data_IF_818574189258
#
_entry.id   IF_818574189258
#
_cell.length_a   1.000
_cell.length_b   1.000
_cell.length_c   1.000
_cell.angle_alpha   90.00
_cell.angle_beta   90.00
_cell.angle_gamma   90.00
#
_symmetry.space_group_name_H-M   'P 1'
#
loop_
_entity.id
_entity.type
_entity.pdbx_description
1 polymer ?
#
# COMPACT_ATOMS: atom_id res chain seq x y z
N UNK A 1 23.20 -21.95 14.39
CA UNK A 1 23.42 -21.03 12.90
C UNK A 1 22.28 -19.95 13.21
N UNK A 2 22.43 -18.64 13.08
CA UNK A 2 21.64 -17.72 13.31
C UNK A 2 20.98 -17.20 11.89
N UNK A 3 19.49 -17.85 11.65
CA UNK A 3 18.61 -17.24 10.01
C UNK A 3 17.94 -16.00 10.51
N UNK A 4 18.96 -14.86 10.40
CA UNK A 4 18.30 -13.79 10.19
C UNK A 4 17.00 -13.73 9.60
N UNK A 5 16.07 -13.29 9.73
CA UNK A 5 14.67 -13.42 8.77
C UNK A 5 15.48 -12.14 7.72
N UNK A 6 15.34 -12.89 6.54
CA UNK A 6 15.12 -12.06 5.54
C UNK A 6 14.29 -11.42 4.85
N UNK A 7 14.34 -10.24 5.22
CA UNK A 7 13.25 -9.24 3.87
C UNK A 7 13.38 -9.90 2.75
N UNK A 8 13.26 -9.85 1.85
CA UNK A 8 13.50 -10.67 0.78
C UNK A 8 13.74 -9.68 -0.47
N UNK A 9 15.39 -9.70 -0.77
CA UNK A 9 15.80 -8.30 -1.29
C UNK A 9 14.88 -8.38 -2.53
N UNK A 10 14.78 -6.74 -2.86
CA UNK A 10 14.04 -6.72 -4.33
C UNK A 10 14.78 -7.37 -5.42
N UNK A 11 14.02 -7.97 -5.83
CA UNK A 11 14.37 -8.76 -7.32
C UNK A 11 14.58 -8.17 -8.69
N UNK A 12 14.43 -6.48 -8.65
CA UNK A 12 14.95 -6.08 -9.06
C UNK A 12 15.49 -4.64 -8.37
N UNK A 13 16.79 -4.55 -8.22
CA UNK A 13 17.08 -3.48 -7.53
C UNK A 13 16.84 -2.12 -8.05
N UNK A 14 16.18 -1.00 -7.34
CA UNK A 14 15.99 0.50 -8.41
C UNK A 14 17.14 0.58 -8.48
N UNK A 15 17.41 1.44 -9.59
CA UNK A 15 18.54 2.14 -10.40
C UNK A 15 18.15 3.32 -9.42
N UNK A 16 19.32 3.94 -9.35
CA UNK A 16 20.11 5.08 -8.56
C UNK A 16 19.83 6.42 -9.09
N UNK A 17 19.07 7.85 -8.40
CA UNK A 17 18.96 8.62 -9.21
C UNK A 17 19.89 9.41 -10.46
N UNK A 18 21.08 9.10 -10.40
CA UNK A 18 22.35 8.99 -11.04
C UNK A 18 22.14 8.34 -12.27
N UNK A 19 21.79 6.99 -12.25
CA UNK A 19 21.96 6.07 -13.69
C UNK A 19 19.77 6.35 -14.10
N UNK A 20 19.43 7.46 -13.82
CA UNK A 20 17.62 7.24 -14.52
C UNK A 20 18.19 7.81 -15.93
N UNK A 21 17.49 7.85 -16.75
CA UNK A 21 17.41 8.65 -18.46
C UNK A 21 17.71 9.66 -18.25
N UNK A 22 17.60 10.55 -19.00
CA UNK A 22 17.58 12.43 -18.61
C UNK A 22 16.19 12.51 -19.11
N UNK A 23 15.53 11.83 -20.00
CA UNK A 23 14.25 12.23 -20.17
C UNK A 23 13.13 11.90 -18.93
N UNK A 24 13.25 10.87 -18.14
CA UNK A 24 12.86 10.55 -17.02
C UNK A 24 13.01 11.58 -15.91
N UNK A 25 14.03 11.65 -16.01
CA UNK A 25 14.81 12.93 -14.56
C UNK A 25 13.78 14.13 -14.91
N UNK A 26 13.94 14.43 -16.35
CA UNK A 26 13.30 15.24 -16.28
C UNK A 26 11.63 15.59 -16.03
N UNK A 27 10.88 13.81 -16.45
CA UNK A 27 9.36 14.14 -16.09
C UNK A 27 9.68 14.08 -14.72
N UNK A 28 10.28 13.52 -13.86
CA UNK A 28 10.57 13.34 -12.59
C UNK A 28 10.30 14.87 -11.94
N UNK A 29 11.39 15.52 -12.42
CA UNK A 29 11.79 16.86 -11.78
C UNK A 29 10.49 17.76 -12.25
N UNK A 30 9.45 17.25 -12.85
CA UNK A 30 8.17 18.11 -13.51
C UNK A 30 7.29 17.50 -12.04
N UNK A 31 7.66 16.40 -11.59
CA UNK A 31 6.72 15.53 -10.74
C UNK A 31 7.51 16.05 -9.19
N UNK A 32 8.53 16.45 -9.07
CA UNK A 32 9.04 17.29 -8.00
C UNK A 32 8.07 18.27 -6.66
N UNK A 33 6.78 17.96 -7.17
CA UNK A 33 5.80 19.11 -6.69
C UNK A 33 5.06 17.91 -5.91
N UNK A 34 5.03 16.45 -6.07
CA UNK A 34 4.78 15.45 -5.33
C UNK A 34 5.39 15.03 -3.68
N UNK A 35 6.89 15.76 -3.40
CA UNK A 35 7.44 15.46 -2.40
C UNK A 35 8.52 14.24 -2.80
N UNK A 36 9.69 14.39 -1.66
CA UNK A 36 10.56 13.35 -1.21
C UNK A 36 10.06 12.10 -0.94
N UNK A 37 10.66 10.87 -1.38
CA UNK A 37 10.13 9.43 -1.03
C UNK A 37 9.70 8.54 -1.89
N UNK A 38 9.81 8.78 -3.05
CA UNK A 38 9.53 8.03 -4.15
C UNK A 38 10.91 7.36 -5.11
N UNK A 39 11.92 7.59 -4.60
CA UNK A 39 13.30 7.19 -5.80
C UNK A 39 13.28 5.88 -5.94
N UNK A 40 12.93 4.99 -5.42
CA UNK A 40 12.58 3.52 -5.40
C UNK A 40 11.90 2.87 -6.30
N UNK A 41 10.88 3.70 -6.27
CA UNK A 41 9.30 3.40 -7.12
C UNK A 41 10.14 3.91 -8.69
N UNK A 42 10.57 5.47 -8.57
CA UNK A 42 10.88 5.59 -10.19
C UNK A 42 12.20 5.10 -10.43
N UNK A 43 13.32 4.49 -9.54
CA UNK A 43 14.23 3.58 -9.78
C UNK A 43 13.92 2.06 -10.31
N UNK A 44 12.96 1.74 -9.91
CA UNK A 44 12.13 0.73 -10.00
C UNK A 44 11.60 0.46 -12.14
N UNK A 45 10.84 1.69 -12.21
CA UNK A 45 10.62 2.12 -13.80
C UNK A 45 11.50 2.22 -14.55
N UNK A 46 12.51 3.45 -14.00
CA UNK A 46 13.64 3.73 -15.07
C UNK A 46 14.61 2.47 -15.44
N UNK A 47 13.94 1.17 -15.05
CA UNK A 47 15.10 -0.07 -16.54
C UNK A 47 13.82 -0.20 -16.79
N UNK A 48 12.92 0.63 -17.41
CA UNK A 48 11.85 0.54 -19.02
C UNK A 48 11.67 2.11 -19.01
N UNK A 49 12.22 3.44 -19.29
CA UNK A 49 12.33 4.49 -19.49
C UNK A 49 11.04 4.99 -20.57
N UNK A 50 10.66 3.92 -21.58
CA UNK A 50 9.79 4.52 -22.48
C UNK A 50 8.17 4.03 -22.36
N UNK A 51 8.32 2.89 -21.34
CA UNK A 51 7.00 2.38 -20.57
C UNK A 51 6.73 3.62 -19.25
N UNK A 52 7.67 3.79 -18.49
CA UNK A 52 7.71 4.70 -17.31
C UNK A 52 7.32 6.33 -17.67
N UNK A 53 7.20 6.64 -18.75
CA UNK A 53 7.28 7.91 -19.34
C UNK A 53 5.51 8.22 -19.73
N UNK A 54 5.82 6.50 -20.60
CA UNK A 54 3.79 6.54 -20.74
C UNK A 54 3.07 6.39 -19.45
N UNK A 55 3.17 5.55 -18.35
CA UNK A 55 2.54 5.23 -17.34
C UNK A 55 2.16 6.83 -16.52
N UNK A 56 3.42 7.20 -16.16
CA UNK A 56 3.56 8.61 -15.70
C UNK A 56 2.81 9.14 -15.82
N UNK A 57 2.86 9.32 -17.56
CA UNK A 57 1.95 10.90 -18.16
C UNK A 57 0.27 10.40 -17.48
N UNK A 58 0.08 9.42 -17.92
CA UNK A 58 -1.17 8.59 -17.34
C UNK A 58 -1.55 8.92 -16.24
N UNK A 59 -0.60 8.64 -15.00
CA UNK A 59 -0.10 8.81 -13.57
C UNK A 59 -0.92 10.60 -13.15
N UNK A 60 -0.19 11.24 -14.03
CA UNK A 60 -0.68 12.50 -14.20
C UNK A 60 -2.16 13.08 -14.40
N UNK A 61 -2.28 12.28 -15.34
CA UNK A 61 -4.11 12.94 -15.83
C UNK A 61 -5.11 12.20 -14.52
N UNK A 62 -5.04 11.70 -14.20
CA UNK A 62 -5.80 10.76 -13.31
C UNK A 62 -5.61 11.38 -11.54
N UNK A 63 -4.13 12.41 -11.50
CA UNK A 63 -3.76 12.90 -10.32
C UNK A 63 -4.34 14.32 -10.06
N UNK A 64 -3.76 15.31 -11.83
CA UNK A 64 -4.08 16.79 -11.18
C UNK A 64 -5.14 16.66 -12.42
N UNK A 65 -5.28 16.59 -13.67
CA UNK A 65 -6.23 16.86 -14.67
C UNK A 65 -7.66 15.75 -14.66
N UNK A 66 -7.60 15.02 -13.40
CA UNK A 66 -8.92 14.16 -13.53
C UNK A 66 -10.24 14.39 -13.26
N UNK A 67 -11.20 14.41 -14.08
CA UNK A 67 -12.64 14.69 -13.56
C UNK A 67 -13.48 14.42 -12.14
N UNK A 68 -12.93 12.97 -11.55
CA UNK A 68 -13.56 12.13 -10.54
C UNK A 68 -13.68 13.21 -9.53
N UNK A 69 -12.72 13.40 -9.33
CA UNK A 69 -11.81 14.81 -7.96
C UNK A 69 -11.17 13.52 -6.50
N UNK A 70 -10.82 14.98 -5.60
CA UNK A 70 -9.53 14.35 -5.32
C UNK A 70 -10.15 13.06 -4.48
N UNK A 71 -10.84 13.06 -3.46
CA UNK A 71 -11.83 12.65 -2.43
C UNK A 71 -11.73 11.46 -3.20
N UNK A 72 -12.44 11.52 -4.57
CA UNK A 72 -12.53 10.22 -4.95
C UNK A 72 -11.87 9.41 -4.85
N UNK A 73 -10.81 9.95 -5.71
CA UNK A 73 -9.62 9.24 -5.90
C UNK A 73 -9.28 8.59 -5.39
N UNK A 74 -8.69 9.20 -4.39
CA UNK A 74 -8.38 8.52 -2.76
C UNK A 74 -8.61 7.62 -2.03
N UNK A 75 -10.14 7.18 -2.05
CA UNK A 75 -10.98 6.36 -1.67
C UNK A 75 -10.46 5.00 -2.31
N UNK A 76 -10.65 5.20 -3.51
CA UNK A 76 -10.53 3.88 -4.64
C UNK A 76 -8.77 3.58 -4.18
N UNK A 77 -8.23 4.52 -4.49
CA UNK A 77 -6.16 4.19 -4.38
C UNK A 77 -6.01 3.52 -2.74
N UNK A 78 -6.67 4.16 -2.17
CA UNK A 78 -6.41 3.01 -0.62
C UNK A 78 -6.95 1.76 -0.62
N UNK A 79 -8.28 1.56 -0.97
CA UNK A 79 -9.01 0.51 -1.08
C UNK A 79 -8.22 -0.23 -2.22
N UNK A 80 -8.61 -0.10 -3.12
CA UNK A 80 -7.45 -1.25 -4.64
C UNK A 80 -5.88 -1.60 -3.68
N UNK A 81 -5.09 -0.49 -2.91
CA UNK A 81 -4.14 -0.83 -2.26
C UNK A 81 -4.12 -1.77 -1.13
N UNK A 82 -5.05 -1.59 -0.15
CA UNK A 82 -5.22 -2.42 0.47
C UNK A 82 -5.93 -3.62 0.15
N UNK A 83 -6.71 -3.81 -1.14
CA UNK A 83 -7.31 -4.88 -1.20
C UNK A 83 -5.86 -6.04 -2.19
N UNK A 84 -4.56 -5.32 -2.60
CA UNK A 84 -3.54 -6.11 -3.20
C UNK A 84 -2.67 -6.51 -2.29
N UNK A 85 -2.84 -5.61 -0.90
CA UNK A 85 -1.93 -5.54 0.20
C UNK A 85 -0.40 -4.97 -0.04
N UNK A 86 -0.91 -3.79 -0.60
CA UNK A 86 0.36 -2.99 -1.52
C UNK A 86 0.71 -1.87 -0.34
N UNK A 87 0.89 -2.21 0.78
CA UNK A 87 1.69 -0.80 1.87
C UNK A 87 2.08 -0.30 1.60
N UNK A 88 3.09 -0.07 0.86
CA UNK A 88 3.66 1.08 -0.11
C UNK A 88 2.44 1.76 -0.67
N UNK A 89 2.09 1.67 -1.76
CA UNK A 89 0.83 2.62 -2.35
C UNK A 89 0.02 2.99 -0.65
N UNK A 90 -0.70 2.18 -0.02
CA UNK A 90 -1.17 2.75 0.44
C UNK A 90 -1.01 3.67 1.55
N UNK A 91 0.18 3.67 1.96
CA UNK A 91 1.10 4.49 3.03
C UNK A 91 1.35 5.85 2.58
N UNK A 92 1.78 5.59 0.89
CA UNK A 92 1.75 7.38 0.34
C UNK A 92 0.44 8.05 -0.35
N UNK A 93 -0.66 7.26 -0.22
CA UNK A 93 -1.57 7.99 -0.64
C UNK A 93 -2.49 8.62 1.07
N UNK A 94 -2.03 7.90 1.85
CA UNK A 94 -2.64 8.43 3.58
C UNK A 94 -2.50 10.28 3.38
N UNK A 95 -1.50 10.87 2.91
CA UNK A 95 -1.23 12.49 3.08
C UNK A 95 -2.11 13.47 1.70
N UNK A 96 -2.04 12.82 0.42
CA UNK A 96 -2.97 12.94 -0.84
C UNK A 96 -4.44 12.70 -0.24
N UNK A 97 -4.78 11.67 0.75
CA UNK A 97 -6.16 11.96 1.20
C UNK A 97 -6.20 12.56 2.12
N UNK A 98 -5.82 12.77 3.25
CA UNK A 98 -5.76 13.85 4.07
C UNK A 98 -5.99 15.45 3.13
N UNK A 99 -5.11 15.09 2.38
CA UNK A 99 -5.36 16.85 1.54
C UNK A 99 -6.43 16.91 0.87
N UNK A 100 -7.18 15.91 0.22
CA UNK A 100 -8.11 15.86 -0.17
C UNK A 100 -9.77 15.61 0.68
N UNK A 101 -9.29 15.67 2.02
CA UNK A 101 -10.55 16.09 3.12
C UNK A 101 -11.00 14.80 3.50
N UNK A 102 -9.99 13.73 3.44
CA UNK A 102 -11.00 12.36 4.33
C UNK A 102 -9.86 12.74 5.67
N UNK A 103 -10.81 12.10 6.94
CA UNK A 103 -10.26 12.11 7.87
C UNK A 103 -9.48 10.90 8.37
N UNK A 104 -8.67 10.89 9.07
CA UNK A 104 -7.52 9.64 9.96
C UNK A 104 -8.56 8.75 10.10
N UNK A 105 -10.10 8.44 10.79
CA UNK A 105 -10.58 7.50 10.87
C UNK A 105 -11.04 6.85 9.72
N UNK A 106 -11.28 7.70 8.10
CA UNK A 106 -11.90 7.61 7.31
C UNK A 106 -10.91 6.82 6.09
N UNK A 107 -9.54 7.68 6.24
CA UNK A 107 -8.61 6.61 5.74
C UNK A 107 -8.03 5.18 6.32
N UNK A 108 -7.90 5.15 7.33
CA UNK A 108 -7.88 3.78 8.37
C UNK A 108 -9.16 2.91 8.06
N UNK A 109 -10.28 3.34 7.84
CA UNK A 109 -11.50 2.54 7.51
C UNK A 109 -11.34 1.83 5.81
N UNK A 110 -10.41 2.66 5.28
CA UNK A 110 -10.38 2.19 3.75
C UNK A 110 -9.44 0.67 3.77
N UNK A 111 -9.02 0.56 5.12
CA UNK A 111 -8.15 -0.92 4.71
C UNK A 111 -9.21 -2.11 6.35
N UNK A 112 -10.34 -1.21 6.48
CA UNK A 112 -10.84 -2.60 7.32
C UNK A 112 -12.11 -2.42 6.22
N UNK A 113 -13.41 -3.40 6.89
CA UNK A 113 -14.73 -4.32 6.16
C UNK A 113 -15.44 -2.59 5.89
N UNK A 114 -15.33 -2.39 5.09
CA UNK A 114 -16.34 -1.16 4.16
C UNK A 114 -17.61 -0.91 5.22
N UNK A 115 -18.12 -2.17 6.02
CA UNK A 115 -19.54 -2.20 6.49
C UNK A 115 -19.31 -1.28 7.91
N UNK A 116 -18.08 -1.42 8.62
CA UNK A 116 -17.89 -1.15 9.86
C UNK A 116 -17.36 0.65 10.18
N UNK A 117 -17.45 1.52 8.89
CA UNK A 117 -17.87 2.67 8.99
C UNK A 117 -19.09 3.66 8.64
N UNK A 118 -19.41 4.25 8.84
CA UNK A 118 -20.77 4.71 7.69
C UNK A 118 -20.33 5.75 6.90
N UNK A 119 -20.12 5.07 5.98
CA UNK A 119 -19.83 5.66 4.82
C UNK A 119 -20.98 6.63 3.87
N UNK A 120 -20.96 7.60 3.50
CA UNK A 120 -21.70 8.26 2.71
C UNK A 120 -21.99 6.76 1.45
N UNK A 121 -23.15 7.19 0.35
CA UNK A 121 -24.26 6.09 -0.47
C UNK A 121 -23.13 5.77 -1.39
N UNK A 122 -22.51 7.09 -1.74
CA UNK A 122 -21.32 7.27 -2.52
C UNK A 122 -20.36 6.51 -2.21
N UNK A 123 -19.78 6.95 -1.47
CA UNK A 123 -18.69 6.52 -0.85
C UNK A 123 -18.06 5.29 -0.54
N UNK A 124 -19.64 4.15 -0.23
CA UNK A 124 -19.35 2.89 -0.19
C UNK A 124 -19.55 2.56 -1.27
N UNK A 125 -20.40 2.88 -2.22
CA UNK A 125 -20.31 2.30 -3.90
C UNK A 125 -18.72 2.40 -4.94
N UNK A 126 -18.37 3.26 -3.99
CA UNK A 126 -16.45 3.56 -5.02
C UNK A 126 -15.78 2.51 -4.58
N UNK A 127 -16.02 1.93 -2.99
CA UNK A 127 -15.46 0.93 -2.20
C UNK A 127 -15.74 -0.28 -2.63
N UNK A 128 -16.74 -0.67 -2.81
CA UNK A 128 -17.20 -1.71 -3.43
C UNK A 128 -16.66 -2.13 -4.79
N UNK A 129 -16.63 -0.87 -5.73
CA UNK A 129 -16.45 -1.02 -6.98
C UNK A 129 -15.07 -1.11 -6.92
N UNK A 130 -14.34 -0.54 -6.03
CA UNK A 130 -12.72 -0.55 -5.66
C UNK A 130 -12.26 -2.47 -5.69
N UNK A 131 -13.17 -2.76 -4.65
CA UNK A 131 -12.71 -4.38 -4.36
C UNK A 131 -13.09 -5.12 -5.77
N UNK A 132 -14.47 -5.08 -6.20
CA UNK A 132 -14.56 -6.10 -7.58
C UNK A 132 -13.41 -5.66 -8.45
N UNK A 133 -12.92 -4.34 -8.77
CA UNK A 133 -11.99 -4.41 -9.79
C UNK A 133 -10.78 -4.67 -9.63
N UNK A 134 -10.44 -4.33 -7.94
CA UNK A 134 -9.01 -5.38 -7.42
C UNK A 134 -8.85 -6.66 -7.88
N UNK A 135 -10.18 -7.68 -7.56
CA UNK A 135 -10.29 -9.05 -7.50
C UNK A 135 -10.24 -9.29 -9.16
N UNK A 136 -10.46 -8.16 -10.33
CA UNK A 136 -10.87 -8.55 -12.10
C UNK A 136 -12.05 -9.08 -11.48
N UNK A 137 -12.93 -8.98 -11.06
CA UNK A 137 -14.73 -8.90 -10.91
C UNK A 137 -15.29 -7.58 -12.32
N UNK A 138 -16.28 -8.38 -12.72
CA UNK A 138 -17.10 -7.33 -13.22
C UNK A 138 -18.21 -6.84 -12.00
N UNK A 139 -17.96 -5.59 -12.50
CA UNK A 139 -19.30 -4.17 -11.35
C UNK A 139 -20.63 -5.22 -11.57
N UNK A 140 -21.68 -5.27 -10.45
CA UNK A 140 -23.36 -5.81 -10.85
C UNK A 140 -24.04 -4.80 -11.42
N UNK A 141 -24.94 -5.00 -11.99
CA UNK A 141 -25.75 -3.76 -12.46
C UNK A 141 -26.33 -3.27 -11.26
N UNK A 142 -26.67 -3.42 -10.37
CA UNK A 142 -27.25 -2.74 -9.13
C UNK A 142 -25.78 -2.25 -8.70
N UNK A 143 -24.63 -2.01 -8.40
CA UNK A 143 -23.72 -1.40 -8.22
C UNK A 143 -23.61 -0.56 -9.67
N UNK A 144 -23.59 -0.96 -10.67
CA UNK A 144 -23.38 0.16 -11.88
C UNK A 144 -24.45 1.27 -12.09
N UNK A 145 -25.85 0.78 -11.51
CA UNK A 145 -26.53 1.76 -11.72
C UNK A 145 -26.43 2.79 -10.44
N UNK A 146 -26.07 2.52 -9.44
CA UNK A 146 -25.53 3.36 -8.33
C UNK A 146 -24.38 4.47 -8.92
N UNK A 147 -23.33 4.28 -9.43
CA UNK A 147 -22.70 4.89 -9.78
C UNK A 147 -22.77 5.86 -10.69
N UNK A 148 -23.62 5.08 -11.32
CA UNK A 148 -24.04 5.83 -12.86
C UNK A 148 -25.02 6.86 -12.76
N UNK A 149 -25.87 6.97 -11.68
CA UNK A 149 -26.77 7.80 -11.06
C UNK A 149 -25.75 9.08 -9.83
N UNK A 150 -24.62 9.16 -9.57
CA UNK A 150 -23.64 9.53 -8.44
C UNK A 150 -22.95 10.36 -9.87
N UNK A 151 -22.16 9.39 -10.96
CA UNK A 151 -21.07 9.98 -11.21
C UNK A 151 -21.33 10.04 -12.98
N UNK A 152 -20.63 11.36 -13.70
CA UNK A 152 -20.78 11.36 -15.31
C UNK A 152 -20.49 10.42 -16.13
N UNK A 153 -20.37 9.70 -17.06
CA UNK A 153 -19.70 8.84 -18.17
C UNK A 153 -18.38 9.07 -17.63
N UNK A 154 -17.80 10.10 -18.04
CA UNK A 154 -16.19 10.80 -17.71
C UNK A 154 -15.90 10.32 -16.20
N UNK A 155 -16.56 10.46 -15.49
CA UNK A 155 -15.95 9.93 -14.31
C UNK A 155 -16.05 8.51 -13.90
N UNK A 156 -16.95 7.80 -14.92
CA UNK A 156 -17.26 6.22 -14.80
C UNK A 156 -15.99 5.88 -15.38
N UNK A 157 -15.58 6.37 -16.37
CA UNK A 157 -14.47 5.76 -17.37
C UNK A 157 -13.12 5.81 -16.56
N UNK A 158 -12.90 7.12 -15.75
CA UNK A 158 -11.70 7.43 -15.40
C UNK A 158 -11.81 6.52 -13.63
N UNK A 159 -12.78 6.49 -13.04
CA UNK A 159 -12.94 5.53 -11.65
C UNK A 159 -12.29 4.24 -12.43
N UNK A 160 -12.68 3.54 -13.32
CA UNK A 160 -11.76 2.12 -14.06
C UNK A 160 -10.33 1.89 -14.69
N UNK A 161 -10.48 3.00 -15.35
CA UNK A 161 -8.82 3.54 -15.12
C UNK A 161 -8.16 3.12 -14.57
N UNK A 162 -8.37 4.32 -12.99
CA UNK A 162 -7.93 4.51 -11.70
C UNK A 162 -7.88 3.36 -11.17
N UNK A 163 -8.71 2.76 -11.24
CA UNK A 163 -8.68 1.42 -10.12
C UNK A 163 -7.49 -0.03 -10.70
N UNK A 164 -7.61 0.38 -12.70
CA UNK A 164 -6.94 -0.65 -13.10
C UNK A 164 -5.24 -0.03 -12.92
N UNK A 165 -5.37 0.94 -13.12
CA UNK A 165 -3.89 1.74 -12.98
C UNK A 165 -3.25 1.56 -11.36
N UNK A 166 -4.04 1.47 -10.91
CA UNK A 166 -3.60 1.40 -9.15
C UNK A 166 -2.97 -0.48 -8.78
N UNK A 167 -4.15 -1.10 -9.43
CA UNK A 167 -3.56 -2.41 -9.24
C UNK A 167 -2.70 -2.72 -10.23
N UNK A 168 -2.16 -2.76 -11.40
CA UNK A 168 -0.97 -2.19 -12.56
C UNK A 168 0.16 -1.50 -11.37
N UNK A 169 -0.03 -0.75 -10.81
CA UNK A 169 0.78 -0.56 -9.38
C UNK A 169 1.50 -1.51 -8.61
N UNK A 170 0.26 -1.64 -7.58
CA UNK A 170 0.31 -2.76 -6.73
C UNK A 170 0.95 -3.54 -6.85
N UNK A 171 0.46 -4.57 -8.22
CA UNK A 171 0.99 -5.76 -8.62
C UNK A 171 2.58 -5.53 -9.08
N UNK A 172 2.93 -4.48 -9.55
CA UNK A 172 4.55 -4.27 -10.06
C UNK A 172 5.27 -4.32 -8.45
N UNK A 173 4.85 -3.09 -7.95
CA UNK A 173 5.35 -2.97 -6.99
C UNK A 173 5.72 -4.36 -6.17
N UNK A 174 4.86 -5.18 -5.47
CA UNK A 174 4.51 -6.47 -4.62
C UNK A 174 5.59 -7.23 -5.89
N UNK A 175 5.15 -7.58 -6.66
CA UNK A 175 5.98 -8.54 -7.47
C UNK A 175 7.71 -8.61 -7.68
N UNK A 176 7.95 -6.76 -7.73
CA UNK A 176 9.25 -6.78 -8.02
C UNK A 176 9.80 -6.55 -6.09
N UNK A 177 8.80 -6.71 -5.21
CA UNK A 177 9.52 -6.25 -3.75
C UNK A 177 10.30 -4.97 -4.00
N UNK A 178 9.93 -4.02 -4.26
CA UNK A 178 10.19 -2.44 -4.16
C UNK A 178 10.66 -1.85 -3.07
N UNK A 179 11.32 -1.84 -2.05
CA UNK A 179 11.29 -1.14 -1.11
C UNK A 179 10.83 0.44 -0.83
N UNK A 180 10.64 0.53 0.14
CA UNK A 180 10.33 2.00 0.29
C UNK A 180 11.01 2.82 0.50
N UNK A 181 10.88 4.13 0.03
CA UNK A 181 11.93 5.30 0.34
C UNK A 181 12.11 5.77 1.56
N UNK A 182 10.84 5.57 2.68
CA UNK A 182 11.36 5.62 4.21
C UNK A 182 11.75 4.36 4.72
N UNK A 183 12.48 4.33 5.51
CA UNK A 183 12.90 3.11 6.29
C UNK A 183 11.41 3.26 7.71
N UNK A 184 11.22 1.90 7.39
CA UNK A 184 10.00 1.47 8.33
C UNK A 184 10.28 2.22 10.06
N UNK A 185 9.81 2.48 10.71
CA UNK A 185 9.93 3.00 12.10
C UNK A 185 9.83 1.75 13.03
N UNK A 186 9.82 0.35 12.57
CA UNK A 186 9.71 -0.89 13.60
C UNK A 186 9.87 -1.74 12.53
N UNK A 187 10.78 -2.79 12.45
CA UNK A 187 10.76 -3.95 11.48
C UNK A 187 10.78 -5.10 12.66
N UNK A 188 10.02 -6.08 11.97
CA UNK A 188 9.80 -7.23 13.01
C UNK A 188 10.47 -8.20 12.37
N UNK A 189 11.10 -9.02 13.31
CA UNK A 189 12.08 -10.21 12.51
C UNK A 189 11.56 -11.28 13.80
N UNK A 190 11.03 -12.29 12.86
CA UNK A 190 10.38 -13.77 13.36
C UNK A 190 11.25 -15.13 13.35
N UNK A 191 12.43 -15.63 14.19
CA UNK A 191 12.75 -17.02 14.62
C UNK A 191 11.80 -17.89 14.54
N UNK A 192 10.91 -18.40 13.36
CA UNK A 192 10.33 -19.84 13.64
C UNK A 192 11.14 -20.95 14.70
N UNK A 193 12.19 -21.07 14.15
CA UNK A 193 12.90 -22.18 14.69
C UNK A 193 12.93 -22.45 16.83
N UNK A 194 12.51 -20.90 17.07
CA UNK A 194 12.05 -20.48 18.77
C UNK A 194 10.57 -20.87 18.86
N UNK A 195 9.83 -20.10 17.95
CA UNK A 195 8.35 -20.42 17.96
C UNK A 195 7.69 -21.70 18.65
N UNK A 196 7.14 -21.34 19.86
CA UNK A 196 6.75 -22.71 20.64
C UNK A 196 5.13 -22.56 20.20
N UNK A 197 4.50 -22.44 18.97
CA UNK A 197 3.42 -22.47 18.75
C UNK A 197 2.29 -21.84 19.58
N UNK A 198 2.32 -20.81 20.23
CA UNK A 198 1.56 -20.24 21.38
C UNK A 198 0.43 -19.23 20.86
N UNK A 199 0.57 -18.61 19.70
CA UNK A 199 -0.32 -18.12 18.99
C UNK A 199 -0.62 -16.72 19.55
N UNK A 200 0.14 -16.33 20.71
CA UNK A 200 -0.27 -14.96 21.33
C UNK A 200 -0.11 -13.95 20.76
N UNK A 201 0.68 -14.00 19.70
CA UNK A 201 1.43 -12.92 18.88
C UNK A 201 0.27 -13.15 17.92
N UNK A 202 -0.29 -14.01 17.63
CA UNK A 202 -1.40 -13.61 16.12
C UNK A 202 -2.58 -13.09 16.75
N UNK A 203 -3.44 -13.57 18.28
CA UNK A 203 -4.04 -12.88 18.75
C UNK A 203 -4.24 -11.31 19.29
N UNK A 204 -2.35 -11.22 19.19
CA UNK A 204 -2.23 -9.92 19.85
C UNK A 204 -2.22 -8.88 18.86
N UNK A 205 -1.70 -8.73 17.32
CA UNK A 205 -1.53 -8.52 16.41
C UNK A 205 -2.09 -8.66 15.22
N UNK A 206 -2.83 -9.33 14.82
CA UNK A 206 -3.22 -10.65 13.67
C UNK A 206 -3.09 -9.87 12.39
N UNK A 207 -2.65 -8.12 11.83
CA UNK A 207 -2.63 -7.98 11.05
C UNK A 207 -0.92 -8.06 10.72
N UNK A 208 -0.20 -8.29 11.69
CA UNK A 208 1.67 -8.52 11.45
C UNK A 208 1.81 -10.10 11.35
N UNK A 209 1.02 -10.58 12.09
CA UNK A 209 1.26 -12.22 12.56
C UNK A 209 -0.13 -13.10 12.10
N UNK A 210 0.40 -14.47 11.39
CA UNK A 210 -0.40 -15.18 11.10
C UNK A 210 -0.31 -16.56 11.76
N UNK A 211 -1.23 -17.66 11.70
CA UNK A 211 -0.45 -19.03 12.19
C UNK A 211 -0.65 -19.82 11.08
N UNK A 212 0.40 -20.42 11.09
CA UNK A 212 0.62 -21.22 9.97
C UNK A 212 -0.09 -22.81 9.61
N UNK A 213 -1.19 -23.28 9.71
CA UNK A 213 -1.83 -24.48 9.28
C UNK A 213 -1.34 -25.70 9.26
N UNK A 214 0.20 -25.39 8.52
CA UNK A 214 1.01 -26.36 8.09
C UNK A 214 1.78 -27.49 9.18
N UNK A 215 2.61 -26.44 10.42
CA UNK A 215 3.31 -26.85 10.72
C UNK A 215 3.03 -26.46 12.66
N UNK A 216 1.68 -25.44 12.47
CA UNK A 216 1.62 -24.57 13.80
C UNK A 216 2.29 -23.95 14.13
N UNK A 217 2.92 -23.45 13.50
CA UNK A 217 4.24 -22.15 14.06
C UNK A 217 3.39 -21.09 13.45
N UNK A 218 4.34 -19.86 14.16
CA UNK A 218 3.65 -18.41 13.34
C UNK A 218 4.40 -18.27 11.83
N UNK A 219 3.35 -17.36 11.30
CA UNK A 219 4.42 -17.00 10.15
C UNK A 219 3.73 -15.17 10.15
N UNK A 220 4.99 -14.53 10.03
CA UNK A 220 5.03 -13.30 9.71
C UNK A 220 4.33 -12.79 8.12
N UNK A 221 3.16 -11.88 8.47
CA UNK A 221 2.69 -11.61 7.57
C UNK A 221 3.48 -10.22 6.61
N UNK A 222 3.77 -8.82 7.57
CA UNK A 222 4.00 -7.63 7.62
C UNK A 222 5.49 -7.51 8.51
N UNK A 223 6.53 -7.82 7.91
CA UNK A 223 7.87 -7.58 8.06
C UNK A 223 7.75 -6.02 8.68
N UNK A 224 7.58 -5.26 8.23
CA UNK A 224 7.74 -3.60 8.03
C UNK A 224 6.60 -2.66 8.61
N UNK A 225 5.78 -3.62 10.09
CA UNK A 225 4.40 -2.96 9.71
C UNK A 225 4.05 -1.03 10.21
N UNK A 226 3.06 -0.58 9.93
CA UNK A 226 2.66 0.57 9.70
C UNK A 226 2.90 0.86 11.35
N UNK A 227 3.41 1.93 11.81
CA UNK A 227 3.56 3.13 13.21
C UNK A 227 2.28 3.11 14.22
N UNK A 228 1.22 2.75 13.06
CA UNK A 228 0.08 2.37 14.14
C UNK A 228 0.22 0.68 15.02
N UNK A 229 0.65 0.26 14.01
CA UNK A 229 0.76 -1.47 14.77
C UNK A 229 1.79 -1.56 15.69
N UNK A 230 2.78 -0.18 16.18
CA UNK A 230 4.02 -0.54 16.43
C UNK A 230 3.86 -1.29 18.29
N UNK A 231 2.27 -0.61 18.93
CA UNK A 231 2.13 -0.86 20.27
C UNK A 231 1.48 -2.10 20.67
N UNK A 232 0.77 -2.57 19.57
CA UNK A 232 0.62 -4.47 19.40
C UNK A 232 1.71 -5.28 19.39
N UNK A 233 2.24 -4.69 18.52
CA UNK A 233 3.29 -6.09 18.05
C UNK A 233 4.42 -5.92 19.11
N UNK A 234 4.45 -4.51 19.84
CA UNK A 234 5.26 -4.62 21.01
C UNK A 234 5.17 -6.22 22.16
N UNK A 235 3.77 -5.44 22.63
CA UNK A 235 3.03 -6.61 23.04
C UNK A 235 3.12 -7.68 22.92
N UNK A 236 3.02 -8.22 21.44
CA UNK A 236 2.63 -8.89 20.59
C UNK A 236 4.42 -10.23 21.45
N UNK A 237 5.32 -9.14 20.53
CA UNK A 237 6.93 -9.61 21.38
C UNK A 237 7.26 -10.17 22.70
N UNK A 238 6.57 -9.31 23.54
CA UNK A 238 6.56 -9.32 25.04
C UNK A 238 5.58 -10.31 25.57
N UNK A 239 4.96 -10.82 24.98
CA UNK A 239 3.73 -12.32 25.05
C UNK A 239 4.78 -13.66 24.55
N UNK A 240 5.76 -13.17 23.74
CA UNK A 240 6.18 -14.23 23.23
C UNK A 240 6.56 -15.11 24.04
N UNK A 241 6.56 -16.59 24.56
CA UNK A 241 7.04 -16.97 25.62
C UNK A 241 8.10 -18.39 24.97
N UNK A 242 8.51 -18.12 23.77
CA UNK A 242 9.70 -18.80 22.79
C UNK A 242 10.81 -17.85 22.67
N UNK A 243 10.56 -16.42 22.81
CA UNK A 243 11.46 -15.48 22.40
C UNK A 243 12.14 -15.41 21.29
N UNK A 244 10.69 -15.57 20.19
CA UNK A 244 11.06 -15.71 18.75
C UNK A 244 10.88 -14.72 18.17
N UNK A 245 10.67 -13.25 18.73
CA UNK A 245 9.51 -11.93 17.72
C UNK A 245 11.42 -11.16 18.61
N UNK A 246 12.05 -10.19 17.58
CA UNK A 246 12.54 -9.27 17.91
C UNK A 246 12.28 -7.91 16.85
N UNK A 247 12.59 -6.92 17.49
CA UNK A 247 12.01 -6.33 17.10
C UNK A 247 13.36 -4.94 17.27
N UNK A 248 13.12 -4.24 15.95
CA UNK A 248 14.16 -3.34 15.45
C UNK A 248 13.16 -1.95 15.51
N UNK A 249 13.66 -1.08 16.40
CA UNK A 249 13.09 -0.10 15.68
C UNK A 249 14.05 0.91 15.23
N UNK A 250 13.34 1.40 14.01
CA UNK A 250 14.34 2.60 13.41
C UNK A 250 14.09 4.48 13.59
N UNK A 251 14.64 4.81 14.45
CA UNK A 251 14.49 6.05 14.58
C UNK A 251 14.66 6.85 13.10
N UNK A 252 12.96 7.65 13.49
CA UNK A 252 13.25 9.16 12.36
C UNK A 252 14.40 9.63 12.28
N UNK A 253 15.49 9.75 11.77
CA UNK A 253 16.51 10.55 11.70
C UNK A 253 15.98 11.82 10.90
N UNK A 254 15.47 12.65 12.08
CA UNK A 254 14.95 14.13 11.22
C UNK A 254 16.01 14.55 10.52
N UNK A 255 15.63 14.77 9.27
CA UNK A 255 16.96 15.52 8.41
C UNK A 255 16.76 16.75 8.77
N UNK A 256 17.87 17.19 8.86
CA UNK A 256 17.88 18.98 9.60
C UNK A 256 17.17 20.23 8.08
#
# INVERSE_FOLDING_TARGET
MTTTPTTSPPRIAPLPPAEWPPDLRSLLADSRQDGPGRENLFGTLAHHPVLAHAWLSLARVLTHEGALGHRRRELIVLRVAHRLDAGYVHRRHRIPAADAGLTAAEIDATAADPTAHPWSAEDRALLEAADLLAANSPLSEGLWDRLAHALSPGQLVELLVLAGQTATMCTTLNTLRTPSDRPPSLTVLLDRDRCCSAGQCVGAAPEVFEQDESDGRVALLVPDPDARYADEVRFAADLCPGGAITLLDHEETAHP
#
